data_IF_894585471841
#
_entry.id   IF_894585471841
#
_cell.length_a   1.000
_cell.length_b   1.000
_cell.length_c   1.000
_cell.angle_alpha   90.00
_cell.angle_beta   90.00
_cell.angle_gamma   90.00
#
_symmetry.space_group_name_H-M   'P 1'
#
loop_
_entity.id
_entity.type
_entity.pdbx_description
1 polymer ?
#
# COMPACT_ATOMS: atom_id res chain seq x y z
N UNK A 1 -2.16 -3.28 16.66
CA UNK A 1 -2.58 -2.67 17.01
C UNK A 1 -3.59 -2.48 16.31
N UNK A 2 -3.68 -2.32 16.54
CA UNK A 2 -4.48 -1.98 16.38
C UNK A 2 -5.82 -1.80 16.10
N UNK A 3 -6.50 -2.78 15.58
CA UNK A 3 -7.54 -2.87 15.47
C UNK A 3 -7.62 -1.39 15.92
N UNK A 4 -8.14 -0.80 14.81
CA UNK A 4 -8.89 0.09 14.82
C UNK A 4 -10.11 0.02 14.36
N UNK A 5 -11.12 -0.53 15.76
CA UNK A 5 -12.49 -0.20 15.79
C UNK A 5 -12.62 0.61 14.80
N UNK A 6 -13.20 0.19 13.47
CA UNK A 6 -14.35 1.49 12.54
C UNK A 6 -15.16 2.02 13.11
N UNK A 7 -15.28 3.16 13.96
CA UNK A 7 -16.44 3.58 14.67
C UNK A 7 -17.55 3.77 13.53
N UNK A 8 -18.77 2.54 13.78
CA UNK A 8 -19.96 2.63 13.01
C UNK A 8 -20.40 4.40 13.12
N UNK A 9 -21.02 4.53 11.93
CA UNK A 9 -21.71 6.07 11.73
C UNK A 9 -23.13 5.86 13.09
N UNK A 10 -22.74 7.24 13.21
CA UNK A 10 -23.80 7.26 14.54
C UNK A 10 -24.79 7.61 13.43
N UNK A 11 -25.42 7.76 12.19
CA UNK A 11 -25.96 8.39 11.33
C UNK A 11 -25.65 7.76 10.13
N UNK A 12 -26.42 7.15 9.19
CA UNK A 12 -26.87 6.17 8.23
C UNK A 12 -27.34 7.11 7.33
N UNK A 13 -27.20 6.85 5.88
CA UNK A 13 -27.62 7.45 4.79
C UNK A 13 -29.18 6.82 4.74
N UNK A 14 -29.47 5.61 5.41
CA UNK A 14 -30.91 5.22 5.66
C UNK A 14 -31.94 5.84 6.74
N UNK A 15 -31.19 5.96 7.75
CA UNK A 15 -31.47 6.92 9.18
C UNK A 15 -32.13 8.18 8.50
N UNK A 16 -30.78 9.13 7.39
CA UNK A 16 -31.29 10.32 7.26
C UNK A 16 -32.86 10.40 6.21
N UNK A 17 -32.86 9.35 5.56
CA UNK A 17 -33.80 9.26 4.32
C UNK A 17 -35.00 9.07 4.97
N UNK A 18 -35.46 8.36 6.42
CA UNK A 18 -35.94 7.70 6.79
C UNK A 18 -36.82 8.74 8.63
N UNK A 19 -35.84 9.45 8.18
CA UNK A 19 -36.30 10.44 9.58
C UNK A 19 -37.29 11.55 8.76
N UNK A 20 -38.51 11.32 9.98
CA UNK A 20 -39.56 12.15 9.56
C UNK A 20 -39.82 13.17 10.88
N UNK A 21 -40.16 14.44 10.79
CA UNK A 21 -39.82 15.42 11.97
C UNK A 21 -41.61 15.68 11.91
N UNK A 22 -41.76 16.18 13.08
CA UNK A 22 -43.35 16.16 13.83
C UNK A 22 -43.79 17.37 13.14
N UNK A 23 -45.04 17.38 12.82
CA UNK A 23 -45.84 18.58 11.57
C UNK A 23 -46.42 19.60 12.99
N UNK A 24 -45.89 20.99 13.32
CA UNK A 24 -46.73 21.79 13.84
C UNK A 24 -47.54 23.09 12.95
N UNK A 25 -47.92 24.10 13.89
CA UNK A 25 -49.31 24.65 13.13
C UNK A 25 -49.15 25.49 12.15
N UNK A 26 -47.46 25.94 11.64
CA UNK A 26 -46.74 26.33 10.69
C UNK A 26 -45.61 26.02 10.33
N UNK A 27 -45.64 24.32 10.20
CA UNK A 27 -44.64 23.84 9.92
C UNK A 27 -43.92 22.82 10.67
N UNK A 28 -42.90 22.34 10.48
CA UNK A 28 -42.02 21.37 11.60
C UNK A 28 -41.28 21.87 12.44
N UNK A 29 -41.27 21.01 13.60
CA UNK A 29 -40.72 21.05 14.64
C UNK A 29 -39.72 22.00 14.90
N UNK A 30 -39.31 23.07 14.89
CA UNK A 30 -37.88 23.51 14.53
C UNK A 30 -36.92 23.09 15.56
N UNK A 31 -37.30 22.68 16.68
CA UNK A 31 -36.30 22.25 17.67
C UNK A 31 -35.58 20.77 17.14
N UNK A 32 -36.39 20.02 16.38
CA UNK A 32 -36.31 18.50 16.12
C UNK A 32 -35.92 18.57 14.58
N UNK A 33 -35.78 19.59 13.59
CA UNK A 33 -35.20 19.81 12.68
C UNK A 33 -33.60 20.31 12.96
N UNK A 34 -33.24 21.48 13.81
CA UNK A 34 -31.91 21.72 14.10
C UNK A 34 -30.95 21.01 14.90
N UNK A 35 -31.90 20.31 15.76
CA UNK A 35 -31.13 18.90 16.30
C UNK A 35 -30.70 17.90 14.93
N UNK A 36 -31.76 17.68 14.40
CA UNK A 36 -31.11 16.69 12.91
C UNK A 36 -29.86 17.18 12.57
N UNK A 37 -29.98 18.59 11.79
CA UNK A 37 -29.22 19.34 11.16
C UNK A 37 -28.19 19.15 11.78
N UNK A 38 -27.78 19.19 12.80
CA UNK A 38 -26.31 19.23 13.83
C UNK A 38 -25.66 18.20 14.17
N UNK A 39 -26.76 17.03 14.05
CA UNK A 39 -25.95 15.57 14.14
C UNK A 39 -25.71 15.16 12.42
N UNK A 40 -26.22 15.40 11.63
CA UNK A 40 -25.80 15.48 9.94
C UNK A 40 -24.83 15.79 9.82
N UNK A 41 -24.40 17.56 10.83
CA UNK A 41 -23.88 18.00 10.23
C UNK A 41 -21.90 17.49 11.08
N UNK A 42 -21.99 16.87 12.26
CA UNK A 42 -20.88 16.38 13.11
C UNK A 42 -20.57 14.89 12.37
N UNK A 43 -21.42 14.28 12.04
CA UNK A 43 -21.47 13.18 11.20
C UNK A 43 -20.68 13.33 9.86
N UNK A 44 -21.33 14.12 9.15
CA UNK A 44 -20.57 14.73 8.10
C UNK A 44 -19.10 14.97 8.38
N UNK A 45 -18.59 15.91 9.40
CA UNK A 45 -17.37 16.04 9.73
C UNK A 45 -16.18 15.17 9.73
N UNK A 46 -16.91 14.06 10.47
CA UNK A 46 -16.68 12.63 11.04
C UNK A 46 -15.85 12.14 9.88
N UNK A 47 -16.84 11.83 9.00
CA UNK A 47 -16.88 10.76 7.79
C UNK A 47 -15.27 12.35 7.00
N UNK A 48 -16.15 12.99 6.86
CA UNK A 48 -14.56 14.04 5.92
C UNK A 48 -13.07 14.00 6.40
N UNK A 49 -13.01 14.06 7.82
CA UNK A 49 -11.83 13.66 8.39
C UNK A 49 -11.35 12.22 8.51
N UNK A 50 -12.44 11.80 8.27
CA UNK A 50 -12.01 9.72 8.25
C UNK A 50 -11.28 9.95 6.75
N UNK A 51 -12.28 10.16 5.90
CA UNK A 51 -11.49 10.41 4.71
C UNK A 51 -10.43 11.04 4.47
N UNK A 52 -9.90 11.90 4.59
CA UNK A 52 -8.83 12.69 5.27
C UNK A 52 -7.49 11.69 5.53
N UNK A 53 -8.00 10.91 6.51
CA UNK A 53 -6.80 9.95 6.75
C UNK A 53 -6.94 8.87 5.95
N UNK A 54 -8.07 8.27 5.69
CA UNK A 54 -7.74 7.26 4.66
C UNK A 54 -6.99 7.72 3.40
N UNK A 55 -7.06 8.70 2.86
CA UNK A 55 -6.44 9.18 1.60
C UNK A 55 -4.94 9.73 1.83
N UNK A 56 -4.68 9.87 3.32
CA UNK A 56 -2.75 9.97 3.56
C UNK A 56 -2.46 8.77 3.79
N UNK A 57 -3.00 7.75 4.96
CA UNK A 57 -2.75 6.47 4.64
C UNK A 57 -2.40 5.89 3.00
N UNK A 58 -3.22 6.01 1.83
CA UNK A 58 -2.98 5.50 0.83
C UNK A 58 -1.65 5.72 0.74
N UNK A 59 -1.65 6.85 0.80
CA UNK A 59 -0.22 7.54 -0.08
C UNK A 59 1.09 7.21 0.83
N UNK A 60 0.83 6.77 2.01
CA UNK A 60 2.12 6.30 2.63
C UNK A 60 2.51 4.88 1.87
N UNK A 61 1.07 3.83 1.77
CA UNK A 61 1.31 2.90 1.31
C UNK A 61 1.83 2.73 0.49
N UNK A 62 1.41 3.63 -0.86
CA UNK A 62 1.66 3.93 -2.53
C UNK A 62 2.93 4.25 -2.73
N UNK A 63 3.87 4.86 -1.36
CA UNK A 63 4.72 5.32 -1.51
C UNK A 63 5.89 4.03 -0.96
N UNK A 64 5.73 3.32 -0.35
CA UNK A 64 5.77 2.39 0.30
C UNK A 64 6.05 1.01 -0.76
N UNK A 65 5.01 0.88 -1.26
CA UNK A 65 5.29 -0.19 -2.46
C UNK A 65 5.98 0.48 -3.31
N UNK A 66 5.75 1.37 -3.93
CA UNK A 66 7.05 1.70 -4.52
C UNK A 66 8.50 1.59 -5.11
N UNK A 67 8.87 1.98 -3.67
CA UNK A 67 10.18 1.40 -2.62
C UNK A 67 10.81 0.59 -2.62
N UNK A 68 9.18 -0.59 -2.46
CA UNK A 68 9.67 -2.30 -2.59
C UNK A 68 10.00 -2.32 -4.22
N UNK A 69 9.06 -2.25 -4.72
CA UNK A 69 9.23 -2.42 -6.65
C UNK A 69 10.79 -2.09 -7.11
N UNK A 70 11.04 -0.84 -6.65
CA UNK A 70 12.08 -0.69 -6.96
C UNK A 70 13.63 -1.20 -6.04
N UNK A 71 13.24 -1.55 -5.36
CA UNK A 71 14.22 -2.40 -4.36
C UNK A 71 14.43 -4.11 -5.03
N UNK A 72 13.55 -4.38 -5.61
CA UNK A 72 12.76 -5.63 -6.05
C UNK A 72 13.57 -5.68 -7.21
N UNK A 73 13.49 -4.68 -8.10
CA UNK A 73 14.10 -4.67 -9.27
C UNK A 73 15.60 -4.43 -8.98
N UNK A 74 16.57 -3.62 -8.65
CA UNK A 74 17.76 -3.41 -7.59
C UNK A 74 18.49 -5.10 -7.24
N UNK A 75 17.75 -5.88 -6.47
CA UNK A 75 18.11 -6.98 -6.31
C UNK A 75 17.90 -8.12 -7.57
N UNK A 76 16.79 -7.48 -8.40
CA UNK A 76 16.88 -8.43 -9.74
C UNK A 76 18.01 -7.91 -10.78
N UNK A 77 18.50 -7.40 -10.69
CA UNK A 77 19.83 -6.92 -11.36
C UNK A 77 20.87 -7.62 -10.76
N UNK A 78 20.92 -7.12 -9.65
CA UNK A 78 22.34 -7.67 -8.42
C UNK A 78 22.66 -8.94 -8.91
N UNK A 79 21.19 -9.64 -8.74
CA UNK A 79 21.35 -11.58 -9.07
C UNK A 79 21.47 -11.78 -10.34
N UNK A 80 21.20 -10.86 -11.34
CA UNK A 80 21.61 -11.48 -12.86
C UNK A 80 23.64 -11.11 -12.71
N UNK A 81 23.68 -9.91 -12.73
CA UNK A 81 25.25 -9.30 -12.15
C UNK A 81 25.82 -10.77 -11.83
N UNK A 82 25.53 -10.62 -10.74
CA UNK A 82 26.23 -12.27 -10.04
C UNK A 82 26.25 -13.11 -10.55
N UNK A 83 25.23 -13.72 -11.13
CA UNK A 83 24.86 -14.88 -12.13
C UNK A 83 25.70 -14.35 -13.18
N UNK A 84 26.38 -13.78 -13.94
CA UNK A 84 27.08 -13.76 -15.20
C UNK A 84 28.22 -13.68 -14.77
N UNK A 85 29.07 -12.99 -13.52
CA UNK A 85 29.72 -12.91 -13.29
C UNK A 85 30.58 -14.21 -12.28
N UNK A 86 30.15 -14.98 -11.66
CA UNK A 86 30.12 -16.66 -11.83
C UNK A 86 30.23 -17.06 -12.49
N UNK A 87 29.65 -17.19 -13.75
CA UNK A 87 29.17 -17.88 -15.26
C UNK A 87 31.43 -17.79 -16.03
N UNK A 88 31.14 -16.24 -16.09
CA UNK A 88 32.59 -16.14 -16.15
C UNK A 88 33.84 -16.58 -15.90
N UNK A 89 33.44 -16.83 -14.53
CA UNK A 89 34.32 -16.80 -13.49
C UNK A 89 34.81 -18.45 -13.54
N UNK A 90 33.33 -19.32 -14.07
CA UNK A 90 33.91 -20.44 -13.98
C UNK A 90 34.72 -20.57 -15.63
N UNK A 91 34.34 -19.79 -16.52
CA UNK A 91 34.88 -20.04 -17.99
C UNK A 91 35.89 -19.84 -17.83
N UNK A 92 36.59 -18.81 -17.29
CA UNK A 92 37.95 -18.32 -16.98
C UNK A 92 38.68 -19.44 -16.21
N UNK A 93 38.19 -20.13 -15.32
CA UNK A 93 38.82 -21.45 -14.79
C UNK A 93 39.16 -22.59 -15.19
N UNK A 94 37.88 -22.51 -16.42
CA UNK A 94 38.02 -23.94 -17.37
C UNK A 94 38.93 -23.67 -18.73
N UNK A 95 39.26 -22.69 -18.68
CA UNK A 95 39.96 -22.42 -20.03
C UNK A 95 41.86 -22.33 -19.04
N UNK A 96 41.85 -21.95 -17.89
CA UNK A 96 43.12 -21.87 -17.15
C UNK A 96 43.70 -23.75 -17.12
N UNK A 97 42.66 -24.19 -16.78
CA UNK A 97 42.71 -25.60 -15.94
C UNK A 97 43.49 -26.44 -17.55
N UNK A 98 42.35 -26.24 -18.80
CA UNK A 98 42.35 -26.92 -19.96
C UNK A 98 44.42 -26.40 -20.39
N UNK A 99 44.54 -25.25 -20.34
CA UNK A 99 45.64 -25.19 -20.35
C UNK A 99 47.00 -24.86 -19.68
N UNK A 100 46.60 -25.47 -18.42
CA UNK A 100 47.65 -26.14 -17.66
C UNK A 100 47.91 -27.64 -17.99
N UNK A 101 46.82 -28.32 -18.14
CA UNK A 101 46.68 -29.56 -18.53
C UNK A 101 47.21 -29.78 -19.91
N UNK A 102 47.08 -28.97 -20.89
CA UNK A 102 47.42 -29.15 -22.26
C UNK A 102 49.24 -29.01 -22.35
N UNK A 103 49.97 -27.89 -20.88
CA UNK A 103 51.07 -27.42 -20.99
C UNK A 103 51.44 -28.77 -20.39
N UNK A 104 51.28 -29.41 -19.48
CA UNK A 104 51.42 -30.46 -18.70
C UNK A 104 51.44 -31.62 -19.36
N UNK A 105 50.68 -32.19 -20.41
CA UNK A 105 51.06 -33.19 -21.56
C UNK A 105 51.93 -32.78 -22.81
N UNK A 106 52.68 -31.59 -22.70
CA UNK A 106 53.43 -31.10 -23.96
C UNK A 106 54.81 -31.71 -23.36
N UNK A 107 55.00 -31.03 -21.75
CA UNK A 107 56.23 -31.19 -21.10
C UNK A 107 55.91 -32.90 -21.00
N UNK A 108 55.11 -33.68 -20.98
CA UNK A 108 55.29 -35.10 -20.44
C UNK A 108 55.98 -35.98 -21.84
N UNK A 109 55.83 -35.21 -23.23
CA UNK A 109 56.40 -35.89 -23.94
C UNK A 109 57.76 -35.45 -23.96
#
# INVERSE_FOLDING_TARGET
MMSEKIAEPRLTPLQVEKTVFPRRALGYDRKAVDAFRRDVSKEMERLVQRMRQLEQSERELLSEVGRFRELESVLKEAVLLGQRAADETRAAAHREADAVLSEARAVAR
#
